data_IF_024318626571
#
_entry.id   IF_024318626571
#
_cell.length_a   1.000
_cell.length_b   1.000
_cell.length_c   1.000
_cell.angle_alpha   90.00
_cell.angle_beta   90.00
_cell.angle_gamma   90.00
#
_symmetry.space_group_name_H-M   'P 1'
#
loop_
_entity.id
_entity.type
_entity.pdbx_description
1 polymer ?
#
# COMPACT_ATOMS: atom_id res chain seq x y z
N UNK A 1 24.75 -79.23 22.06
CA UNK A 1 24.80 -77.92 22.43
C UNK A 1 25.58 -76.71 21.74
N UNK A 2 25.29 -75.88 20.74
CA UNK A 2 25.71 -74.94 20.11
C UNK A 2 26.02 -74.01 20.89
N UNK A 3 26.81 -73.11 21.00
CA UNK A 3 27.63 -71.83 21.44
C UNK A 3 26.17 -70.57 21.16
N UNK A 4 25.74 -70.58 20.05
CA UNK A 4 25.45 -69.61 19.44
C UNK A 4 24.44 -68.73 20.21
N UNK A 5 23.78 -69.71 21.33
CA UNK A 5 22.43 -68.93 22.06
C UNK A 5 22.81 -67.74 23.32
N UNK A 6 24.07 -67.98 23.66
CA UNK A 6 24.34 -67.08 24.73
C UNK A 6 25.38 -65.20 24.35
N UNK A 7 24.79 -65.00 23.26
CA UNK A 7 25.86 -63.73 22.61
C UNK A 7 24.98 -62.91 23.38
N UNK A 8 24.56 -61.97 24.15
CA UNK A 8 23.65 -61.16 25.31
C UNK A 8 23.88 -59.79 24.36
N UNK A 9 24.23 -59.97 23.31
CA UNK A 9 24.40 -59.17 22.28
C UNK A 9 23.64 -59.24 20.54
N UNK A 10 23.13 -60.32 20.93
CA UNK A 10 22.06 -60.77 19.56
C UNK A 10 20.41 -59.36 19.51
N UNK A 11 20.91 -58.27 18.70
CA UNK A 11 19.62 -57.56 18.38
C UNK A 11 18.54 -58.45 17.66
N UNK A 12 17.66 -58.68 18.51
CA UNK A 12 16.27 -59.67 17.78
C UNK A 12 16.18 -58.92 16.13
N UNK A 13 16.24 -60.03 15.46
CA UNK A 13 15.97 -59.61 14.48
C UNK A 13 14.25 -59.51 13.96
N UNK A 14 13.96 -58.49 14.47
CA UNK A 14 12.51 -58.18 15.03
C UNK A 14 12.72 -57.14 13.66
N UNK A 15 12.13 -57.67 11.95
CA UNK A 15 11.88 -57.34 11.12
C UNK A 15 10.72 -56.11 11.55
N UNK A 16 11.06 -55.11 12.33
CA UNK A 16 10.33 -53.55 11.37
C UNK A 16 10.22 -53.43 10.41
N UNK A 17 9.65 -54.17 9.62
CA UNK A 17 8.46 -54.11 8.59
C UNK A 17 7.77 -52.99 8.26
N UNK A 18 8.82 -51.38 7.52
CA UNK A 18 8.02 -50.30 7.68
C UNK A 18 6.72 -50.57 6.86
N UNK A 19 6.00 -51.04 8.01
CA UNK A 19 4.59 -50.82 6.89
C UNK A 19 4.42 -49.56 6.42
N UNK A 20 4.30 -49.51 5.82
CA UNK A 20 3.65 -48.19 4.71
C UNK A 20 2.50 -48.16 4.79
N UNK A 21 2.03 -47.34 5.84
CA UNK A 21 0.69 -47.25 6.64
C UNK A 21 -0.31 -47.50 5.54
N UNK A 22 -1.17 -48.52 5.35
CA UNK A 22 -2.67 -48.31 4.00
C UNK A 22 -2.80 -46.81 3.68
N UNK A 23 -2.57 -46.16 2.33
CA UNK A 23 -3.15 -45.08 2.23
C UNK A 23 -4.49 -44.43 2.91
N UNK A 24 -4.34 -43.32 3.85
CA UNK A 24 -5.38 -43.15 4.54
C UNK A 24 -6.19 -41.83 3.60
N UNK A 25 -7.21 -41.89 3.55
CA UNK A 25 -8.14 -41.18 2.65
C UNK A 25 -7.01 -39.84 2.82
N UNK A 26 -7.18 -39.04 4.16
CA UNK A 26 -6.30 -37.99 4.75
C UNK A 26 -5.20 -38.11 3.72
N UNK A 27 -4.53 -39.11 3.64
CA UNK A 27 -2.65 -38.85 3.37
C UNK A 27 -3.17 -38.83 1.20
N UNK A 28 -4.00 -39.09 0.33
CA UNK A 28 -4.09 -39.52 -0.38
C UNK A 28 -4.63 -38.02 -0.81
N UNK A 29 -6.04 -37.43 -0.24
CA UNK A 29 -6.67 -36.13 -0.73
C UNK A 29 -5.62 -34.79 -0.34
N UNK A 30 -4.49 -35.11 0.85
CA UNK A 30 -2.94 -34.11 1.27
C UNK A 30 -1.80 -34.23 -0.03
N UNK A 31 -2.18 -35.09 -0.51
CA UNK A 31 -1.24 -35.84 -1.78
C UNK A 31 -1.54 -34.66 -3.07
N UNK A 32 -2.97 -35.11 -3.30
CA UNK A 32 -3.44 -34.57 -4.18
C UNK A 32 -3.64 -33.15 -3.92
N UNK A 33 -4.09 -32.25 -2.81
CA UNK A 33 -3.58 -31.10 -2.86
C UNK A 33 -1.95 -30.65 -3.03
N UNK A 34 -1.40 -31.45 -2.61
CA UNK A 34 0.23 -30.84 -2.67
C UNK A 34 0.67 -30.67 -4.25
N UNK A 35 0.51 -31.76 -5.07
CA UNK A 35 0.38 -32.03 -6.64
C UNK A 35 -0.33 -30.99 -6.76
N UNK A 36 -1.36 -30.19 -6.79
CA UNK A 36 -2.24 -29.22 -7.49
C UNK A 36 -1.94 -28.03 -6.87
N UNK A 37 -0.86 -27.40 -5.56
CA UNK A 37 -0.07 -26.73 -5.29
C UNK A 37 0.78 -26.46 -5.87
N UNK A 38 1.70 -27.72 -6.04
CA UNK A 38 3.06 -27.80 -7.11
C UNK A 38 3.48 -26.69 -7.87
N UNK A 39 2.27 -26.55 -9.05
CA UNK A 39 2.90 -26.05 -9.87
C UNK A 39 1.96 -24.31 -9.64
N UNK A 40 1.16 -24.06 -8.44
CA UNK A 40 0.89 -22.55 -8.32
C UNK A 40 2.07 -22.21 -7.31
N UNK A 41 2.93 -22.91 -6.76
CA UNK A 41 4.33 -22.54 -6.27
C UNK A 41 5.15 -22.22 -6.90
N UNK A 42 5.30 -23.34 -8.12
CA UNK A 42 6.31 -22.79 -8.55
C UNK A 42 6.10 -21.28 -9.82
N UNK A 43 4.59 -21.04 -9.97
CA UNK A 43 4.49 -19.68 -10.74
C UNK A 43 4.61 -18.34 -9.97
N UNK A 44 4.10 -18.81 -8.49
CA UNK A 44 4.15 -17.86 -7.95
C UNK A 44 5.61 -17.54 -7.61
N UNK A 45 6.75 -18.21 -7.54
CA UNK A 45 8.10 -18.30 -7.49
C UNK A 45 8.69 -17.76 -8.41
N UNK A 46 8.06 -18.14 -9.58
CA UNK A 46 8.86 -17.61 -10.78
C UNK A 46 8.45 -15.88 -11.00
N UNK A 47 7.05 -15.73 -10.99
CA UNK A 47 6.29 -14.07 -10.43
C UNK A 47 7.25 -13.19 -9.81
N UNK A 48 7.07 -13.86 -8.43
CA UNK A 48 7.93 -13.52 -7.42
C UNK A 48 9.35 -12.86 -8.00
N UNK A 49 10.38 -13.93 -8.80
CA UNK A 49 11.92 -13.75 -9.32
C UNK A 49 11.79 -12.58 -9.98
N UNK A 50 11.18 -12.26 -11.23
CA UNK A 50 10.91 -11.82 -11.86
C UNK A 50 10.35 -10.20 -12.24
N UNK A 51 9.49 -10.21 -11.10
CA UNK A 51 9.13 -9.05 -9.88
C UNK A 51 9.84 -8.03 -8.83
N UNK A 52 10.70 -9.18 -8.75
CA UNK A 52 11.85 -8.65 -7.31
C UNK A 52 12.32 -7.55 -8.40
N UNK A 53 13.13 -8.00 -9.06
CA UNK A 53 14.51 -7.23 -10.04
C UNK A 53 13.87 -5.55 -10.04
N UNK A 54 12.77 -5.94 -10.37
CA UNK A 54 12.03 -4.36 -11.03
C UNK A 54 11.79 -3.78 -9.54
N UNK A 55 11.34 -3.82 -8.73
CA UNK A 55 10.87 -3.63 -7.56
C UNK A 55 12.00 -3.15 -6.69
N UNK A 56 13.31 -3.86 -7.05
CA UNK A 56 14.47 -3.18 -6.42
C UNK A 56 15.04 -2.13 -7.36
N UNK A 57 15.05 -2.31 -8.58
CA UNK A 57 15.05 -1.25 -9.25
C UNK A 57 14.34 0.27 -9.05
N UNK A 58 13.08 0.09 -9.11
CA UNK A 58 12.39 1.11 -8.18
C UNK A 58 12.64 2.23 -6.82
N UNK A 59 13.43 1.01 -5.75
CA UNK A 59 13.55 1.30 -4.23
C UNK A 59 15.04 1.90 -4.99
N UNK A 60 15.88 1.22 -5.65
CA UNK A 60 17.43 1.81 -5.96
C UNK A 60 17.07 3.02 -6.75
N UNK A 61 16.46 3.00 -7.81
CA UNK A 61 15.93 4.08 -8.42
C UNK A 61 15.22 5.34 -7.11
N UNK A 62 14.54 5.05 -6.09
CA UNK A 62 14.00 6.33 -5.32
C UNK A 62 14.74 6.36 -4.44
N UNK A 63 15.66 5.25 -3.84
CA UNK A 63 17.00 6.32 -3.00
C UNK A 63 17.94 6.82 -3.79
N UNK A 64 18.37 6.42 -4.49
CA UNK A 64 19.39 7.29 -5.68
C UNK A 64 18.63 8.36 -5.78
N UNK A 65 17.37 8.62 -6.42
CA UNK A 65 16.65 10.47 -6.31
C UNK A 65 16.61 10.96 -5.01
N UNK A 66 16.17 10.27 -3.65
CA UNK A 66 16.44 10.64 -2.57
C UNK A 66 17.18 11.42 -2.26
N UNK A 67 18.87 10.45 -1.99
CA UNK A 67 19.66 11.15 -2.03
C UNK A 67 20.75 12.24 -2.86
N UNK A 68 19.99 12.62 -4.37
CA UNK A 68 20.16 13.18 -4.68
C UNK A 68 19.27 14.47 -4.73
N UNK A 69 18.26 14.60 -3.75
CA UNK A 69 17.32 15.47 -3.12
C UNK A 69 17.97 16.12 -1.88
N UNK A 70 18.29 15.06 -1.01
CA UNK A 70 19.09 15.46 -0.07
C UNK A 70 20.18 16.04 -0.11
N UNK A 71 21.16 16.13 -0.98
CA UNK A 71 22.69 16.09 -1.18
C UNK A 71 22.00 17.81 -2.22
N UNK A 72 21.32 18.09 -2.42
CA UNK A 72 20.58 18.95 -3.24
C UNK A 72 21.05 20.67 -3.13
N UNK A 73 21.95 20.99 -4.23
CA UNK A 73 22.32 22.72 -3.85
C UNK A 73 21.37 23.53 -4.02
N UNK A 74 21.34 25.10 -3.20
CA UNK A 74 20.46 25.57 -2.13
C UNK A 74 19.82 26.23 -3.93
N UNK A 75 18.81 25.53 -4.24
CA UNK A 75 17.96 26.57 -5.56
C UNK A 75 17.57 25.34 -5.88
N UNK A 76 17.69 24.20 -5.94
CA UNK A 76 17.07 22.72 -6.68
C UNK A 76 15.30 22.59 -6.73
N UNK A 77 14.97 22.65 -5.19
CA UNK A 77 13.55 22.69 -4.97
C UNK A 77 12.60 23.77 -5.33
N UNK A 78 13.00 24.70 -5.47
CA UNK A 78 12.76 25.80 -6.23
C UNK A 78 12.79 25.94 -7.24
N UNK A 79 13.46 25.38 -8.56
CA UNK A 79 13.40 25.16 -10.10
C UNK A 79 12.82 23.97 -10.17
N UNK A 80 12.93 23.03 -9.28
CA UNK A 80 11.81 21.61 -9.67
C UNK A 80 10.88 21.96 -9.08
N UNK A 81 10.07 21.95 -8.47
CA UNK A 81 8.59 23.42 -8.00
C UNK A 81 8.31 24.05 -9.28
N UNK A 82 9.01 25.29 -9.68
CA UNK A 82 8.16 25.00 -10.70
C UNK A 82 8.12 24.66 -11.94
N UNK A 83 9.43 24.34 -12.35
CA UNK A 83 9.34 22.93 -13.54
C UNK A 83 8.26 21.86 -13.37
N UNK A 84 7.73 21.42 -12.33
CA UNK A 84 6.68 20.75 -11.97
C UNK A 84 5.71 21.10 -11.94
N UNK A 85 5.33 22.29 -11.85
CA UNK A 85 4.27 23.11 -11.49
C UNK A 85 3.88 23.64 -13.01
N UNK A 86 5.00 23.99 -13.98
CA UNK A 86 4.43 24.28 -15.13
C UNK A 86 3.70 22.99 -15.63
N UNK A 87 4.32 21.64 -15.32
CA UNK A 87 4.22 20.80 -16.68
C UNK A 87 2.75 20.56 -15.47
N UNK A 88 2.31 20.27 -14.34
CA UNK A 88 0.89 20.09 -14.33
C UNK A 88 0.00 21.03 -14.65
N UNK A 89 0.49 22.09 -14.35
CA UNK A 89 -0.56 23.52 -15.24
C UNK A 89 -0.68 23.38 -17.04
N UNK A 90 0.51 23.37 -17.36
CA UNK A 90 0.33 22.62 -18.45
C UNK A 90 -0.65 21.17 -19.27
N UNK A 91 -0.16 20.27 -17.99
CA UNK A 91 -1.27 19.49 -18.37
C UNK A 91 -2.64 19.23 -18.02
N UNK A 92 -3.16 20.39 -17.32
CA UNK A 92 -4.39 20.34 -16.70
C UNK A 92 -4.94 21.63 -17.76
N UNK A 93 -4.25 22.83 -18.55
CA UNK A 93 -4.39 23.23 -20.06
C UNK A 93 -4.66 22.47 -20.83
N UNK A 94 -3.82 21.21 -21.18
CA UNK A 94 -4.14 20.21 -22.57
C UNK A 94 -4.96 19.46 -22.60
N UNK A 95 -5.51 18.75 -21.67
CA UNK A 95 -6.24 18.00 -21.22
C UNK A 95 -7.96 18.39 -21.65
N UNK A 96 -8.04 19.19 -22.04
CA UNK A 96 -9.02 19.69 -21.81
C UNK A 96 -10.37 19.22 -22.36
N UNK A 97 -11.32 19.52 -21.17
CA UNK A 97 -13.01 20.01 -21.43
C UNK A 97 -13.55 21.36 -20.53
N UNK A 98 -14.24 21.85 -20.94
CA UNK A 98 -14.26 23.05 -20.68
C UNK A 98 -13.59 24.02 -19.61
N UNK A 99 -12.48 23.36 -18.69
CA UNK A 99 -12.31 23.92 -17.44
C UNK A 99 -11.59 24.79 -17.96
N UNK A 100 -10.99 24.99 -18.97
CA UNK A 100 -10.46 26.41 -19.42
C UNK A 100 -11.07 27.44 -19.54
N UNK A 101 -12.60 27.20 -19.86
CA UNK A 101 -13.39 28.18 -20.09
C UNK A 101 -14.10 28.75 -19.15
N UNK A 102 -13.51 28.04 -17.73
CA UNK A 102 -14.45 28.23 -16.24
C UNK A 102 -13.56 28.70 -15.36
N UNK A 103 -12.06 28.14 -15.51
CA UNK A 103 -11.27 28.82 -14.50
C UNK A 103 -10.26 29.97 -15.54
N UNK A 104 -9.80 29.76 -16.46
CA UNK A 104 -9.17 30.95 -17.09
C UNK A 104 -9.89 32.48 -16.82
N UNK A 105 -10.79 32.71 -16.92
CA UNK A 105 -11.47 34.14 -17.27
C UNK A 105 -11.43 34.64 -15.70
N UNK A 106 -12.07 33.89 -14.60
CA UNK A 106 -12.02 34.39 -13.03
C UNK A 106 -10.26 34.25 -12.23
N UNK A 107 -9.71 33.39 -12.90
CA UNK A 107 -8.46 32.97 -13.12
C UNK A 107 -7.79 34.30 -13.14
N UNK A 108 -7.81 34.82 -14.49
CA UNK A 108 -7.00 35.72 -15.07
C UNK A 108 -7.57 37.71 -14.47
N UNK A 109 -9.01 37.22 -14.06
CA UNK A 109 -9.39 38.76 -13.67
C UNK A 109 -8.45 39.25 -12.21
N UNK A 110 -9.00 37.38 -11.32
CA UNK A 110 -8.19 37.30 -10.05
C UNK A 110 -7.05 38.28 -10.01
N UNK A 111 -5.88 37.59 -10.99
CA UNK A 111 -4.47 37.80 -10.98
C UNK A 111 -4.33 39.07 -11.39
N UNK A 112 -4.53 39.78 -12.57
CA UNK A 112 -4.90 41.08 -12.92
C UNK A 112 -5.40 41.58 -12.02
N UNK A 113 -6.13 41.63 -11.09
CA UNK A 113 -6.86 42.55 -10.18
C UNK A 113 -6.03 42.34 -8.81
N UNK A 114 -4.77 41.34 -8.25
CA UNK A 114 -3.87 41.09 -7.57
C UNK A 114 -2.51 41.95 -8.01
N UNK A 115 -2.27 42.04 -9.44
CA UNK A 115 -0.91 42.67 -9.53
C UNK A 115 -1.74 44.33 -9.59
N UNK A 116 -3.08 44.84 -9.93
CA UNK A 116 -3.26 46.28 -9.51
C UNK A 116 -3.34 46.61 -8.49
N UNK A 117 -3.74 45.61 -7.59
CA UNK A 117 -4.11 46.00 -6.11
C UNK A 117 -3.49 44.90 -4.98
N UNK A 118 -2.25 45.18 -4.91
CA UNK A 118 -1.54 44.18 -4.14
C UNK A 118 -2.54 43.89 -2.53
N UNK A 119 -2.45 45.23 -2.00
CA UNK A 119 -2.70 45.27 -0.74
C UNK A 119 -3.96 44.60 -0.72
N UNK A 120 -5.01 44.73 -1.19
CA UNK A 120 -6.40 44.08 -1.09
C UNK A 120 -6.05 42.54 -1.08
N UNK A 121 -5.57 42.14 -2.33
CA UNK A 121 -4.86 40.82 -2.10
C UNK A 121 -4.27 40.05 -1.22
N UNK A 122 -3.31 40.58 -0.04
CA UNK A 122 -2.61 40.28 0.48
C UNK A 122 -3.92 40.59 1.99
N UNK A 123 -4.55 41.17 2.23
CA UNK A 123 -5.83 41.17 2.73
C UNK A 123 -6.93 39.71 3.05
N UNK A 124 -7.05 40.17 1.25
CA UNK A 124 -8.02 38.90 0.88
C UNK A 124 -7.13 37.43 1.06
N UNK A 125 -5.76 37.49 1.29
CA UNK A 125 -5.36 36.13 1.22
C UNK A 125 -5.34 35.49 2.89
N UNK A 126 -5.22 36.78 3.59
CA UNK A 126 -5.25 36.18 5.25
C UNK A 126 -6.50 35.97 5.45
N UNK A 127 -7.37 36.62 5.40
CA UNK A 127 -8.58 36.57 5.65
C UNK A 127 -9.14 35.08 5.35
N UNK A 128 -8.79 35.08 4.30
CA UNK A 128 -8.98 33.30 3.10
C UNK A 128 -7.96 32.25 3.58
N UNK A 129 -7.28 32.48 3.80
CA UNK A 129 -6.32 31.68 4.49
C UNK A 129 -6.46 31.38 6.06
N UNK A 130 -7.22 32.08 7.01
CA UNK A 130 -7.78 31.27 8.51
C UNK A 130 -8.93 30.88 8.05
N UNK A 131 -9.73 31.11 7.09
CA UNK A 131 -10.77 30.38 6.86
C UNK A 131 -10.69 29.47 6.34
N UNK A 132 -9.81 28.88 5.44
CA UNK A 132 -9.29 27.84 4.71
C UNK A 132 -8.50 26.83 5.94
N UNK A 133 -7.93 27.62 7.12
CA UNK A 133 -7.25 26.60 7.74
C UNK A 133 -8.48 25.74 8.34
N UNK A 134 -9.54 26.74 8.84
CA UNK A 134 -10.43 26.15 9.93
C UNK A 134 -11.49 25.40 9.15
N UNK A 135 -11.71 25.41 8.25
CA UNK A 135 -12.61 24.74 7.52
C UNK A 135 -11.82 23.09 7.26
N UNK A 136 -10.58 23.15 6.68
CA UNK A 136 -9.59 22.17 6.50
C UNK A 136 -9.01 21.43 8.07
N UNK A 137 -9.12 21.63 9.11
CA UNK A 137 -9.03 21.31 10.59
C UNK A 137 -10.62 20.65 10.49
N UNK A 138 -11.64 21.32 10.24
CA UNK A 138 -13.05 20.53 10.43
C UNK A 138 -13.08 19.75 9.66
N UNK A 139 -12.89 19.48 8.34
CA UNK A 139 -12.44 18.50 7.82
C UNK A 139 -11.89 17.19 7.62
N UNK A 140 -10.41 17.52 8.52
CA UNK A 140 -10.22 16.51 9.02
C UNK A 140 -10.54 15.82 10.09
N UNK A 141 -10.98 16.46 11.37
CA UNK A 141 -11.83 15.99 12.41
C UNK A 141 -13.07 15.25 11.92
N UNK A 142 -14.03 15.48 10.45
CA UNK A 142 -14.85 15.09 10.49
C UNK A 142 -14.55 13.76 10.07
N UNK A 143 -13.18 13.97 9.32
CA UNK A 143 -13.06 12.48 8.85
C UNK A 143 -12.38 11.82 9.77
N UNK A 144 -11.70 12.18 10.83
CA UNK A 144 -11.42 11.31 11.33
C UNK A 144 -12.63 10.78 12.55
N UNK A 145 -13.44 11.33 12.82
CA UNK A 145 -14.72 10.93 13.47
C UNK A 145 -15.53 9.78 12.76
N UNK A 146 -15.35 10.38 11.28
CA UNK A 146 -15.79 9.19 10.21
C UNK A 146 -15.09 7.54 10.56
N UNK A 147 -13.84 7.91 10.27
CA UNK A 147 -12.73 6.85 10.48
C UNK A 147 -12.38 5.81 11.76
N UNK A 148 -12.85 6.89 12.93
CA UNK A 148 -13.32 6.25 14.39
C UNK A 148 -14.64 5.35 14.59
N UNK A 149 -15.26 5.97 13.87
CA UNK A 149 -17.10 5.23 13.85
C UNK A 149 -16.85 4.16 13.56
N UNK A 150 -16.10 3.81 12.07
CA UNK A 150 -16.57 2.67 11.21
C UNK A 150 -15.17 1.86 11.98
N UNK A 151 -13.90 2.06 12.19
CA UNK A 151 -13.08 1.18 12.90
C UNK A 151 -13.50 1.04 14.91
N UNK A 152 -13.99 1.74 15.37
CA UNK A 152 -14.62 1.12 16.73
C UNK A 152 -15.91 1.22 17.14
N UNK A 153 -16.33 0.32 15.94
CA UNK A 153 -17.84 -0.27 16.65
C UNK A 153 -17.16 -1.81 15.94
N UNK A 154 -16.60 -2.08 16.83
CA UNK A 154 -16.22 -3.91 16.91
C UNK A 154 -17.73 -4.25 17.98
N UNK A 155 -18.71 -4.79 17.13
CA UNK A 155 -19.04 -6.07 17.75
C UNK A 155 -20.27 -5.34 18.90
N UNK A 156 -21.48 -4.91 18.90
CA UNK A 156 -22.73 -4.64 19.81
C UNK A 156 -23.85 -5.99 18.36
N UNK A 157 -23.21 -7.16 19.07
CA UNK A 157 -24.30 -8.12 18.49
C UNK A 157 -24.92 -8.84 19.41
N UNK A 158 -26.58 -8.47 20.09
CA UNK A 158 -27.68 -9.65 20.40
C UNK A 158 -27.47 -8.76 22.16
N UNK A 159 -28.54 -8.43 21.87
CA UNK A 159 -29.76 -8.95 22.47
C UNK A 159 -31.15 -8.17 22.24
N UNK A 160 -31.77 -9.11 21.45
CA UNK A 160 -33.51 -8.86 21.25
C UNK A 160 -34.00 -10.10 22.53
N UNK A 161 -35.14 -8.19 23.39
CA UNK A 161 -35.80 -9.46 24.36
C UNK A 161 -37.32 -9.81 23.57
N UNK A 162 -36.78 -11.03 23.59
CA UNK A 162 -38.34 -11.75 23.21
C UNK A 162 -38.89 -12.62 24.83
N UNK A 163 -39.94 -12.12 25.09
CA UNK A 163 -40.93 -13.17 26.32
C UNK A 163 -41.10 -12.33 27.62
N UNK A 164 -42.60 -11.32 27.60
CA UNK A 164 -43.08 -12.20 28.48
C UNK A 164 -44.57 -12.02 28.21
#
# INVERSE_FOLDING_TARGET
MKVEELSLYSTPEGQSKYVEKPRTQLEESISQLRHQCDPYTSWCQETYSQTKPKMQRFFQWGLDSYDFLQNAPPGFFPRLGVIGFAGLVGLLFTRGSKLKKLVYPPGFMGLAASIYYPQQAIAFAQVSGEKLYDWSLRGYIALEDLWKENFQKPGNVKNSPGNK
#
